data_IF_656900525446
#
_entry.id   IF_656900525446
#
_cell.length_a   1.000
_cell.length_b   1.000
_cell.length_c   1.000
_cell.angle_alpha   90.00
_cell.angle_beta   90.00
_cell.angle_gamma   90.00
#
_symmetry.space_group_name_H-M   'P 1'
#
loop_
_entity.id
_entity.type
_entity.pdbx_description
1 polymer ?
#
# COMPACT_ATOMS: atom_id res chain seq x y z
N UNK A 1 18.51 37.49 7.46
CA UNK A 1 17.02 37.42 7.44
C UNK A 1 16.31 36.83 6.99
N UNK A 2 16.45 35.99 6.36
CA UNK A 2 15.57 34.76 6.05
C UNK A 2 15.62 33.86 6.58
N UNK A 3 16.56 33.60 7.46
CA UNK A 3 16.46 32.34 8.67
C UNK A 3 15.51 32.20 9.64
N UNK A 4 15.43 33.75 9.91
CA UNK A 4 14.25 33.70 11.24
C UNK A 4 12.64 33.86 11.11
N UNK A 5 12.71 34.55 9.31
CA UNK A 5 11.16 34.08 9.40
C UNK A 5 10.71 32.31 8.91
N UNK A 6 12.18 31.91 8.69
CA UNK A 6 11.81 30.28 8.22
C UNK A 6 11.93 29.47 9.45
N UNK A 7 12.39 29.81 10.13
CA UNK A 7 12.54 29.18 11.94
C UNK A 7 10.66 29.46 12.91
N UNK A 8 10.67 30.57 12.44
CA UNK A 8 9.15 31.03 13.09
C UNK A 8 8.06 30.43 11.99
N UNK A 9 8.08 30.21 10.71
CA UNK A 9 7.33 28.88 9.81
C UNK A 9 7.31 27.53 10.53
N UNK A 10 8.74 27.21 10.69
CA UNK A 10 8.90 25.71 10.99
C UNK A 10 8.67 25.72 12.53
N UNK A 11 8.46 26.23 13.10
CA UNK A 11 7.70 26.44 14.45
C UNK A 11 6.32 26.31 14.63
N UNK A 12 5.66 26.95 13.59
CA UNK A 12 4.12 26.28 13.40
C UNK A 12 3.90 25.60 12.94
N UNK A 13 4.41 24.56 11.77
CA UNK A 13 4.41 23.83 10.96
C UNK A 13 5.20 22.40 11.30
N UNK A 14 6.21 22.41 12.22
CA UNK A 14 6.14 21.36 13.11
C UNK A 14 4.95 20.41 13.50
N UNK A 15 4.24 21.28 14.18
CA UNK A 15 2.96 20.16 15.05
C UNK A 15 2.11 19.74 13.70
N UNK A 16 1.87 20.61 12.37
CA UNK A 16 1.28 20.30 11.35
C UNK A 16 2.11 19.11 10.77
N UNK A 17 3.26 19.13 10.24
CA UNK A 17 4.30 17.66 9.78
C UNK A 17 4.43 16.88 10.59
N UNK A 18 4.75 16.55 11.81
CA UNK A 18 4.54 15.60 12.56
C UNK A 18 3.03 14.77 12.67
N UNK A 19 1.74 15.25 12.26
CA UNK A 19 1.02 15.10 11.92
C UNK A 19 0.91 14.49 10.59
N UNK A 20 1.37 15.10 9.74
CA UNK A 20 1.25 14.68 8.24
C UNK A 20 2.18 13.35 8.09
N UNK A 21 3.43 13.27 8.74
CA UNK A 21 4.31 12.03 8.57
C UNK A 21 3.30 10.74 9.16
N UNK A 22 3.16 10.95 10.28
CA UNK A 22 2.20 9.91 11.34
C UNK A 22 0.75 9.33 10.34
N UNK A 23 0.38 10.47 9.69
CA UNK A 23 -1.51 9.70 8.80
C UNK A 23 -0.39 9.37 7.66
N UNK A 24 0.40 9.57 6.89
CA UNK A 24 0.97 9.25 5.54
C UNK A 24 1.65 7.77 6.29
N UNK A 25 2.48 7.62 7.58
CA UNK A 25 3.17 6.16 7.75
C UNK A 25 1.36 5.20 7.91
N UNK A 26 0.34 5.90 8.75
CA UNK A 26 -0.96 4.89 8.77
C UNK A 26 -1.78 4.18 7.34
N UNK A 27 -1.45 5.39 6.23
CA UNK A 27 -1.94 5.19 4.93
C UNK A 27 -0.88 4.45 4.40
N UNK A 28 0.20 4.06 4.12
CA UNK A 28 1.39 3.03 3.94
C UNK A 28 0.88 1.84 4.57
N UNK A 29 0.82 1.91 5.83
CA UNK A 29 0.34 0.61 6.56
C UNK A 29 -0.66 -0.10 6.04
N UNK A 30 -1.92 0.97 6.08
CA UNK A 30 -3.10 0.26 4.95
C UNK A 30 -2.97 -0.20 3.47
N UNK A 31 -2.07 0.54 3.00
CA UNK A 31 -2.03 0.18 1.67
C UNK A 31 -1.30 -1.64 1.69
N UNK A 32 -0.25 -1.70 2.19
CA UNK A 32 0.29 -2.67 2.58
C UNK A 32 -0.47 -3.84 3.12
N UNK A 33 -1.18 -3.46 4.07
CA UNK A 33 -2.40 -4.27 4.53
C UNK A 33 -3.14 -4.96 3.13
N UNK A 34 -3.74 -3.95 2.37
CA UNK A 34 -4.87 -4.36 1.48
C UNK A 34 -3.94 -5.79 0.17
N UNK A 35 -2.69 -4.56 0.26
CA UNK A 35 -1.57 -5.70 -0.44
C UNK A 35 -1.62 -7.16 0.10
N UNK A 36 -1.38 -7.41 0.95
CA UNK A 36 -1.43 -8.72 1.92
C UNK A 36 -2.41 -9.16 1.58
N UNK A 37 -3.76 -8.88 2.25
CA UNK A 37 -4.69 -9.54 1.69
C UNK A 37 -5.17 -9.83 0.65
N UNK A 38 -4.84 -9.07 -0.38
CA UNK A 38 -5.22 -9.76 -2.40
C UNK A 38 -4.61 -10.78 -2.02
N UNK A 39 -2.97 -10.33 -2.02
CA UNK A 39 -2.18 -11.42 -2.43
C UNK A 39 -2.31 -12.68 -1.79
N UNK A 40 -2.95 -12.85 -0.75
CA UNK A 40 -3.11 -14.12 0.20
C UNK A 40 -4.48 -14.82 -0.55
N UNK A 41 -5.36 -14.48 -0.64
CA UNK A 41 -6.25 -14.86 -1.35
C UNK A 41 -6.01 -15.20 -2.79
N UNK A 42 -5.08 -14.44 -3.70
CA UNK A 42 -4.90 -15.28 -4.78
C UNK A 42 -4.15 -16.61 -4.82
N UNK A 43 -3.43 -16.26 -3.79
CA UNK A 43 -2.25 -17.66 -3.55
C UNK A 43 -3.32 -18.82 -3.06
N UNK A 44 -4.23 -18.49 -2.45
CA UNK A 44 -5.74 -19.71 -1.88
C UNK A 44 -6.07 -20.37 -3.30
N UNK A 45 -6.37 -19.10 -4.41
CA UNK A 45 -7.19 -19.12 -5.23
C UNK A 45 -6.18 -19.90 -6.16
N UNK A 46 -4.99 -20.09 -6.05
CA UNK A 46 -3.91 -20.85 -6.93
C UNK A 46 -3.40 -22.61 -6.71
N UNK A 47 -3.84 -21.93 -5.10
CA UNK A 47 -3.53 -23.84 -4.43
C UNK A 47 -4.94 -24.16 -4.82
N UNK A 48 -6.00 -23.63 -4.90
CA UNK A 48 -6.97 -24.57 -4.97
C UNK A 48 -7.01 -25.06 -6.33
N UNK A 49 -6.92 -23.97 -7.31
CA UNK A 49 -6.75 -24.56 -8.81
C UNK A 49 -5.79 -26.16 -9.00
N UNK A 50 -4.24 -26.24 -8.65
CA UNK A 50 -3.66 -27.39 -8.02
C UNK A 50 -4.54 -28.69 -7.89
N UNK A 51 -5.24 -28.39 -6.76
CA UNK A 51 -6.03 -29.23 -6.04
C UNK A 51 -7.05 -29.74 -6.91
N UNK A 52 -7.92 -29.09 -7.79
CA UNK A 52 -8.76 -29.29 -9.22
C UNK A 52 -7.86 -30.23 -10.15
N UNK A 53 -6.87 -30.48 -9.90
CA UNK A 53 -6.09 -31.07 -11.09
C UNK A 53 -5.73 -29.92 -12.16
N UNK A 54 -5.67 -28.93 -12.10
CA UNK A 54 -5.32 -27.95 -12.89
C UNK A 54 -3.80 -28.46 -13.18
N UNK A 55 -2.94 -27.83 -14.53
CA UNK A 55 -1.30 -28.24 -14.16
C UNK A 55 -0.82 -26.82 -12.93
N UNK A 56 0.25 -27.70 -13.31
CA UNK A 56 1.09 -27.00 -12.00
C UNK A 56 1.49 -25.06 -12.91
N UNK A 57 1.27 -25.40 -14.27
CA UNK A 57 1.82 -23.75 -14.60
C UNK A 57 0.52 -22.99 -14.39
N UNK A 58 -0.53 -23.48 -14.36
CA UNK A 58 -1.47 -22.44 -13.98
C UNK A 58 -1.25 -22.00 -12.70
N UNK A 59 -0.98 -23.02 -11.96
CA UNK A 59 -1.14 -22.57 -10.70
C UNK A 59 0.37 -21.41 -10.61
N UNK A 60 1.44 -21.73 -11.23
CA UNK A 60 2.42 -20.55 -11.19
C UNK A 60 2.12 -19.57 -11.82
N UNK A 61 1.14 -19.31 -12.86
CA UNK A 61 0.86 -18.31 -13.43
C UNK A 61 -0.05 -16.96 -12.84
N UNK A 62 -0.74 -18.28 -11.78
CA UNK A 62 -1.70 -17.58 -10.61
C UNK A 62 -1.28 -16.97 -9.37
N UNK A 63 -0.02 -17.44 -9.29
CA UNK A 63 0.71 -16.95 -8.27
C UNK A 63 1.47 -15.37 -8.86
N UNK A 64 1.85 -15.18 -9.56
CA UNK A 64 2.44 -14.37 -10.66
C UNK A 64 1.95 -13.64 -10.50
N UNK A 65 0.21 -13.41 -11.32
CA UNK A 65 -0.45 -12.67 -11.37
C UNK A 65 -1.28 -12.06 -10.16
N UNK A 66 -1.42 -12.90 -8.88
CA UNK A 66 -1.70 -12.70 -7.64
C UNK A 66 -0.49 -11.53 -6.96
N UNK A 67 0.41 -11.64 -7.48
CA UNK A 67 1.54 -10.68 -6.82
C UNK A 67 1.67 -9.98 -7.42
N UNK A 68 1.46 -9.28 -8.74
CA UNK A 68 0.98 -8.34 -9.58
C UNK A 68 -0.41 -7.00 -8.96
N UNK A 69 -1.17 -8.11 -9.10
CA UNK A 69 -2.67 -7.46 -8.47
C UNK A 69 -2.19 -7.13 -7.02
N UNK A 70 -1.85 -7.97 -5.79
CA UNK A 70 -1.47 -7.25 -4.69
C UNK A 70 -0.29 -6.08 -4.46
N UNK A 71 0.60 -5.92 -5.48
CA UNK A 71 1.04 -4.70 -5.96
C UNK A 71 0.06 -3.69 -5.81
N UNK A 72 -0.08 -3.85 -7.13
CA UNK A 72 -1.70 -2.64 -7.80
C UNK A 72 -2.00 -2.28 -7.10
N UNK A 73 -3.02 -3.43 -6.09
CA UNK A 73 -4.47 -3.11 -5.58
C UNK A 73 -3.13 -2.03 -3.87
N UNK A 74 -2.37 -2.50 -3.20
CA UNK A 74 -1.60 -1.76 -2.25
C UNK A 74 -1.33 -0.27 -2.82
N UNK A 75 -0.74 -0.04 -3.94
CA UNK A 75 -0.30 1.38 -4.99
C UNK A 75 -1.64 2.11 -4.73
N UNK A 76 -2.68 1.47 -5.29
CA UNK A 76 -4.02 2.14 -5.94
C UNK A 76 -4.65 2.56 -4.17
N UNK A 77 -4.83 1.92 -3.11
CA UNK A 77 -4.91 2.07 -2.01
C UNK A 77 -4.43 3.03 -1.39
N UNK A 78 -3.08 3.31 -1.59
CA UNK A 78 -2.18 4.30 -0.97
C UNK A 78 -2.37 5.91 -1.77
N UNK A 79 -2.76 5.80 -2.97
CA UNK A 79 -2.86 6.77 -3.75
C UNK A 79 -4.41 7.41 -3.53
N UNK A 80 -5.10 6.14 -3.11
CA UNK A 80 -6.97 6.54 -3.19
C UNK A 80 -7.09 7.50 -1.72
N UNK A 81 -6.17 6.77 -0.55
CA UNK A 81 -6.57 7.62 0.52
C UNK A 81 -5.16 8.90 0.85
N UNK A 82 -4.16 8.68 0.06
CA UNK A 82 -3.16 10.01 -0.34
C UNK A 82 -4.14 11.56 -1.04
N UNK A 83 -5.00 11.09 -1.68
CA UNK A 83 -5.86 11.67 -2.58
C UNK A 83 -7.36 12.49 -1.76
N UNK A 84 -7.55 12.02 -1.04
CA UNK A 84 -8.39 12.38 0.69
C UNK A 84 -8.00 12.99 1.55
N UNK A 85 -6.70 12.77 1.48
CA UNK A 85 -5.73 13.96 2.61
C UNK A 85 -5.52 15.55 2.56
N UNK A 86 -6.06 16.10 0.97
CA UNK A 86 -5.98 17.78 1.04
C UNK A 86 -7.15 18.70 1.79
#
# INVERSE_FOLDING_TARGET
MLSIVHAIKTQSDKPARFIEDERDKLIGLKGTRASYITFSIGVLIAMLSFVFGQPALVMFSLLIFASLIGEIVGDVFQLYFYGRGS
#
